data_IF_877583508784
#
_entry.id   IF_877583508784
#
_cell.length_a   1.000
_cell.length_b   1.000
_cell.length_c   1.000
_cell.angle_alpha   90.00
_cell.angle_beta   90.00
_cell.angle_gamma   90.00
#
_symmetry.space_group_name_H-M   'P 1'
#
loop_
_entity.id
_entity.type
_entity.pdbx_description
1 polymer ?
#
# COMPACT_ATOMS: atom_id res chain seq x y z
N UNK A 1 -21.83 -10.29 -8.49
CA UNK A 1 -21.76 -8.77 -8.21
C UNK A 1 -20.55 -9.31 -8.50
N UNK A 2 -19.26 -8.27 -9.11
CA UNK A 2 -18.10 -7.95 -9.32
C UNK A 2 -17.55 -7.00 -8.05
N UNK A 3 -16.55 -7.65 -7.78
CA UNK A 3 -15.85 -7.76 -6.47
C UNK A 3 -15.13 -6.02 -6.78
N UNK A 4 -14.90 -5.89 -5.77
CA UNK A 4 -14.76 -4.23 -5.58
C UNK A 4 -13.02 -3.78 -5.22
N UNK A 5 -12.49 -2.94 -5.68
CA UNK A 5 -10.68 -3.24 -5.90
C UNK A 5 -10.14 -1.93 -5.44
N UNK A 6 -9.75 -1.99 -4.33
CA UNK A 6 -8.66 -0.99 -4.03
C UNK A 6 -7.03 -1.37 -4.23
N UNK A 7 -6.27 -0.06 -5.31
CA UNK A 7 -5.10 -0.53 -5.04
C UNK A 7 -4.05 0.62 -4.65
N UNK A 8 -3.37 0.07 -3.84
CA UNK A 8 -2.77 0.98 -3.02
C UNK A 8 -1.24 0.74 -2.98
N UNK A 9 -0.82 1.91 -2.70
CA UNK A 9 0.67 2.56 -2.41
C UNK A 9 1.47 2.96 -1.52
N UNK A 10 1.71 1.77 -0.66
CA UNK A 10 2.65 1.97 0.59
C UNK A 10 2.79 2.88 1.12
N UNK A 11 2.73 3.60 2.48
CA UNK A 11 3.52 4.41 3.20
C UNK A 11 5.10 3.98 3.23
N UNK A 12 5.49 5.48 3.18
CA UNK A 12 6.76 5.50 3.16
C UNK A 12 7.99 5.35 4.08
N UNK A 13 8.81 4.64 4.22
CA UNK A 13 10.21 4.01 5.43
C UNK A 13 11.28 4.84 4.38
N UNK A 14 12.41 5.50 5.32
CA UNK A 14 13.30 5.97 4.98
C UNK A 14 14.46 6.19 5.62
N UNK A 15 15.79 6.09 5.41
CA UNK A 15 16.67 6.36 6.01
C UNK A 15 16.89 7.81 6.32
N UNK A 16 16.99 9.02 7.04
CA UNK A 16 16.89 10.50 7.10
C UNK A 16 17.98 10.82 6.77
N UNK A 17 19.26 9.70 6.72
CA UNK A 17 20.23 10.88 5.65
C UNK A 17 20.64 10.75 4.03
N UNK A 18 18.92 10.26 3.54
CA UNK A 18 18.55 9.78 2.20
C UNK A 18 17.57 10.85 1.76
N UNK A 19 16.56 11.41 2.89
CA UNK A 19 15.15 11.88 2.75
C UNK A 19 13.93 11.48 2.36
N UNK A 20 13.15 11.84 1.96
CA UNK A 20 11.84 11.14 1.66
C UNK A 20 12.18 11.43 0.36
N UNK A 21 11.59 9.91 -0.63
CA UNK A 21 11.44 10.51 -1.82
C UNK A 21 10.21 11.33 -2.28
N UNK A 22 10.01 11.59 -3.52
CA UNK A 22 8.98 12.60 -3.75
C UNK A 22 8.22 12.37 -4.02
N UNK A 23 6.65 12.36 -3.93
CA UNK A 23 5.58 11.73 -3.98
C UNK A 23 4.86 12.03 -5.88
N UNK A 24 5.84 10.66 -6.24
CA UNK A 24 5.61 10.55 -7.37
C UNK A 24 4.78 9.65 -7.58
N UNK A 25 3.06 9.40 -7.88
CA UNK A 25 2.24 8.10 -8.03
C UNK A 25 2.48 7.56 -8.96
N UNK A 26 1.83 6.29 -8.28
CA UNK A 26 2.52 5.20 -9.04
C UNK A 26 1.56 4.89 -10.73
N UNK A 27 2.17 5.31 -11.32
CA UNK A 27 1.77 5.10 -12.93
C UNK A 27 1.26 3.87 -13.11
N UNK A 28 2.32 2.52 -12.67
CA UNK A 28 1.56 0.75 -12.51
C UNK A 28 0.25 0.98 -12.49
N UNK A 29 -0.08 1.57 -10.85
CA UNK A 29 -1.71 1.16 -10.38
C UNK A 29 -2.99 1.93 -11.44
N UNK A 30 -2.27 2.91 -11.72
CA UNK A 30 -3.08 3.84 -12.44
C UNK A 30 -3.85 2.83 -14.11
N UNK A 31 -2.52 2.48 -14.70
CA UNK A 31 -2.93 1.79 -15.73
C UNK A 31 -3.66 0.28 -15.22
N UNK A 32 -3.64 0.07 -14.39
CA UNK A 32 -4.41 -1.44 -13.58
C UNK A 32 -5.47 -1.05 -13.20
N UNK A 33 -5.89 0.25 -12.92
CA UNK A 33 -7.04 1.01 -12.44
C UNK A 33 -7.93 0.84 -13.70
N UNK A 34 -7.15 1.73 -14.68
CA UNK A 34 -7.58 1.48 -16.37
C UNK A 34 -8.66 0.75 -16.28
N UNK A 35 -7.72 -0.61 -16.92
CA UNK A 35 -8.10 -1.71 -17.12
C UNK A 35 -8.62 -2.42 -15.94
N UNK A 36 -8.94 -2.62 -15.08
CA UNK A 36 -10.23 -2.99 -14.15
C UNK A 36 -11.25 -2.09 -14.46
N UNK A 37 -11.56 -0.73 -14.65
CA UNK A 37 -12.53 -0.09 -14.88
C UNK A 37 -13.31 -0.29 -16.35
N UNK A 38 -12.20 -0.91 -17.64
CA UNK A 38 -12.53 -1.10 -18.52
C UNK A 38 -13.32 -2.55 -18.72
N UNK A 39 -12.89 -3.40 -18.03
CA UNK A 39 -13.74 -4.59 -17.18
C UNK A 39 -14.88 -4.61 -16.43
N UNK A 40 -15.58 -3.12 -16.16
CA UNK A 40 -16.60 -2.72 -15.25
C UNK A 40 -16.24 -3.32 -13.86
N UNK A 41 -15.23 -3.49 -13.27
CA UNK A 41 -15.22 -3.24 -12.01
C UNK A 41 -14.75 -1.91 -11.17
N UNK A 42 -15.65 -1.87 -10.09
CA UNK A 42 -15.54 -0.63 -8.94
C UNK A 42 -14.03 -1.19 -8.52
N UNK A 43 -12.98 0.61 -9.09
CA UNK A 43 -11.53 -0.19 -8.80
C UNK A 43 -11.40 1.69 -8.25
N UNK A 44 -10.89 1.53 -6.93
CA UNK A 44 -10.10 3.25 -6.33
C UNK A 44 -8.33 2.95 -6.32
N UNK A 45 -7.58 4.04 -6.86
CA UNK A 45 -6.34 3.99 -6.15
C UNK A 45 -6.06 5.14 -5.03
N UNK A 46 -5.18 4.62 -4.30
CA UNK A 46 -4.55 5.32 -3.08
C UNK A 46 -3.26 5.40 -2.95
N UNK A 47 -2.85 6.41 -2.72
CA UNK A 47 -1.31 6.51 -2.64
C UNK A 47 -1.38 6.84 -0.85
N UNK A 48 -1.08 5.89 0.19
CA UNK A 48 -0.76 6.01 1.59
C UNK A 48 -0.04 6.84 1.99
N UNK A 49 1.09 7.31 0.91
CA UNK A 49 2.31 8.30 1.69
C UNK A 49 2.19 9.79 1.22
N UNK A 50 0.80 9.93 0.72
CA UNK A 50 0.21 11.30 0.56
C UNK A 50 -1.18 11.20 0.90
N UNK A 51 -2.07 10.57 1.25
CA UNK A 51 -3.69 10.30 1.31
C UNK A 51 -4.73 10.38 0.48
N UNK A 52 -5.87 10.79 0.84
CA UNK A 52 -6.58 11.57 -0.15
C UNK A 52 -6.84 12.79 -0.07
N UNK A 53 -8.44 12.74 -0.51
CA UNK A 53 -9.04 14.57 0.00
C UNK A 53 -9.39 14.90 1.51
N UNK A 54 -9.47 13.61 2.26
CA UNK A 54 -9.34 13.68 3.62
C UNK A 54 -8.04 13.86 4.47
N UNK A 55 -7.01 14.07 3.66
CA UNK A 55 -5.67 14.35 4.35
C UNK A 55 -5.04 15.76 3.64
N UNK A 56 -4.51 16.15 4.50
CA UNK A 56 -3.66 17.23 4.14
C UNK A 56 -1.96 16.46 4.16
N UNK A 57 -1.03 17.13 3.36
CA UNK A 57 -0.02 17.11 3.05
C UNK A 57 0.94 16.74 4.84
N UNK A 58 0.57 17.77 5.46
CA UNK A 58 1.13 18.26 6.14
C UNK A 58 0.60 16.99 7.76
N UNK A 59 -0.32 16.01 7.25
CA UNK A 59 -1.14 15.44 8.14
C UNK A 59 -0.36 13.67 7.88
N UNK A 60 0.47 13.88 6.63
CA UNK A 60 0.66 12.56 5.45
C UNK A 60 2.53 12.60 5.41
N UNK A 61 2.42 13.40 4.02
CA UNK A 61 3.71 13.05 3.48
C UNK A 61 4.94 13.78 4.24
N UNK A 62 4.37 15.00 4.83
CA UNK A 62 5.07 15.86 5.51
C UNK A 62 5.64 15.38 7.28
N UNK A 63 4.95 14.44 7.62
CA UNK A 63 4.72 14.03 8.69
C UNK A 63 5.50 13.09 9.27
N UNK A 64 6.40 13.23 9.62
CA UNK A 64 7.86 12.76 10.09
C UNK A 64 7.84 11.52 11.16
N UNK A 65 7.48 10.16 11.51
CA UNK A 65 7.65 9.40 12.01
C UNK A 65 9.11 8.84 13.07
N UNK A 66 9.37 8.88 13.63
CA UNK A 66 10.54 8.21 13.79
C UNK A 66 10.18 6.86 14.70
N UNK A 67 10.81 6.00 13.86
CA UNK A 67 10.91 4.42 14.43
C UNK A 67 12.05 4.00 15.03
N UNK A 68 11.80 3.01 15.84
CA UNK A 68 12.73 2.49 16.63
C UNK A 68 14.10 2.17 16.30
N UNK A 69 14.29 1.82 14.86
CA UNK A 69 15.90 1.26 14.39
C UNK A 69 16.39 3.12 13.74
N UNK A 70 15.60 3.70 13.99
CA UNK A 70 16.17 4.74 13.93
C UNK A 70 15.79 5.53 12.45
N UNK A 71 15.27 5.10 11.47
CA UNK A 71 14.48 5.31 10.58
C UNK A 71 13.03 5.98 10.48
N UNK A 72 13.05 7.15 9.73
CA UNK A 72 11.36 7.61 9.24
C UNK A 72 10.51 7.39 8.28
N UNK A 73 9.15 7.34 9.35
CA UNK A 73 8.05 6.90 8.36
C UNK A 73 7.43 7.96 8.35
N UNK A 74 6.71 8.06 7.01
CA UNK A 74 5.46 9.20 6.44
C UNK A 74 4.40 8.49 5.88
N UNK A 75 3.26 9.13 6.00
CA UNK A 75 1.99 8.75 5.36
C UNK A 75 0.62 7.91 6.36
N UNK A 76 0.32 7.77 5.45
CA UNK A 76 -1.34 7.63 6.76
C UNK A 76 -0.71 6.56 7.68
N UNK A 77 -1.41 6.47 8.62
CA UNK A 77 -1.48 5.70 10.18
C UNK A 77 -2.16 4.48 8.81
N UNK A 78 -1.89 3.02 9.80
CA UNK A 78 -1.99 1.37 9.16
C UNK A 78 -3.86 1.59 9.49
N UNK A 79 -4.20 2.47 10.95
CA UNK A 79 -5.94 2.29 11.26
C UNK A 79 -6.38 3.11 10.20
N UNK A 80 -5.79 4.29 9.50
CA UNK A 80 -6.55 5.07 8.80
C UNK A 80 -6.71 4.02 7.04
N UNK A 81 -5.92 3.63 6.64
CA UNK A 81 -5.44 2.87 5.78
C UNK A 81 -6.45 1.44 6.02
N UNK A 82 -6.82 1.01 7.22
CA UNK A 82 -7.38 -0.32 7.54
C UNK A 82 -9.21 0.48 7.24
N UNK A 83 -9.26 1.44 7.74
CA UNK A 83 -10.80 2.31 6.77
C UNK A 83 -11.20 2.56 5.64
N UNK A 84 -10.37 3.06 4.97
CA UNK A 84 -10.15 3.02 3.57
C UNK A 84 -10.30 2.07 2.98
N UNK A 85 -10.10 0.68 3.13
CA UNK A 85 -10.50 -1.05 2.62
C UNK A 85 -11.37 -1.12 2.68
N UNK A 86 -12.16 -0.65 4.12
CA UNK A 86 -13.34 -0.99 4.62
C UNK A 86 -14.46 -1.88 3.74
N UNK A 87 -14.83 -1.22 2.30
CA UNK A 87 -15.84 -1.55 1.67
C UNK A 87 -15.18 -2.20 0.50
N UNK A 88 -13.89 -2.72 0.21
CA UNK A 88 -13.62 -3.54 -1.05
C UNK A 88 -13.12 -4.79 -0.75
N UNK A 89 -13.34 -5.38 -1.57
CA UNK A 89 -12.91 -7.04 -1.37
C UNK A 89 -11.41 -7.51 -1.89
N UNK A 90 -11.08 -6.89 -2.48
CA UNK A 90 -10.02 -7.11 -2.98
C UNK A 90 -8.55 -6.18 -3.17
N UNK A 91 -7.50 -6.14 -2.35
CA UNK A 91 -6.40 -5.02 -2.03
C UNK A 91 -5.33 -5.23 -2.94
N UNK A 92 -5.21 -4.59 -3.60
CA UNK A 92 -3.62 -4.37 -4.48
C UNK A 92 -2.69 -3.90 -3.68
N UNK A 93 -1.57 -4.43 -3.72
CA UNK A 93 -0.70 -3.43 -3.41
C UNK A 93 0.83 -3.52 -3.83
N UNK A 94 1.03 -2.42 -4.23
CA UNK A 94 2.59 -2.43 -5.65
C UNK A 94 3.59 -2.64 -4.39
N UNK A 95 4.64 -2.74 -4.20
CA UNK A 95 6.08 -3.43 -3.81
C UNK A 95 7.05 -3.75 -5.14
N UNK A 96 7.82 -2.06 -5.50
CA UNK A 96 8.92 -1.85 -6.66
C UNK A 96 10.44 -1.86 -5.44
N UNK A 97 10.33 -1.33 -4.50
CA UNK A 97 11.90 -1.32 -4.17
C UNK A 97 11.66 -1.91 -2.93
N UNK A 98 12.86 -2.85 -2.41
CA UNK A 98 13.40 -3.84 -1.28
C UNK A 98 13.02 -2.43 -0.14
N UNK A 99 13.24 -1.23 -0.01
CA UNK A 99 12.79 0.00 0.62
C UNK A 99 11.95 -0.61 1.42
N UNK A 100 10.62 -0.59 0.64
CA UNK A 100 9.12 -0.86 0.76
C UNK A 100 8.76 -2.21 2.03
N UNK A 101 9.80 -3.07 1.30
CA UNK A 101 9.47 -4.53 2.10
C UNK A 101 9.02 -4.90 3.25
N UNK A 102 9.44 -4.09 4.30
CA UNK A 102 8.77 -4.22 5.69
C UNK A 102 7.84 -3.46 5.72
N UNK A 103 7.41 -2.13 5.30
CA UNK A 103 6.27 -1.69 5.16
C UNK A 103 5.24 -2.20 4.80
N UNK A 104 5.49 -2.65 3.94
CA UNK A 104 4.11 -3.02 2.65
C UNK A 104 3.93 -4.91 3.85
N UNK A 105 4.98 -5.45 4.37
CA UNK A 105 4.71 -6.84 5.28
C UNK A 105 4.03 -5.84 6.52
N UNK A 106 3.74 -4.79 7.03
CA UNK A 106 3.53 -4.48 8.06
C UNK A 106 1.53 -4.19 7.80
N UNK A 107 1.78 -3.33 6.57
CA UNK A 107 0.03 -3.21 5.79
C UNK A 107 -0.61 -4.71 5.67
N UNK A 108 0.16 -5.44 5.06
CA UNK A 108 -0.46 -6.70 4.56
C UNK A 108 -0.58 -7.66 5.96
N UNK A 109 -0.10 -7.80 6.95
CA UNK A 109 -0.26 -8.47 8.44
C UNK A 109 -1.25 -7.50 8.83
N UNK A 110 -1.70 -6.54 9.07
CA UNK A 110 -2.98 -5.37 9.78
C UNK A 110 -3.76 -5.63 9.25
N UNK A 111 -3.74 -5.64 7.27
CA UNK A 111 -5.16 -6.17 7.30
C UNK A 111 -5.64 -7.36 7.49
N UNK A 112 -4.79 -8.38 7.40
CA UNK A 112 -5.24 -9.43 7.47
C UNK A 112 -5.79 -10.49 8.89
N UNK A 113 -5.26 -8.97 9.62
CA UNK A 113 -5.73 -9.78 11.24
C UNK A 113 -6.68 -8.73 11.42
N UNK A 114 -7.27 -7.87 10.47
CA UNK A 114 -8.67 -6.96 10.84
C UNK A 114 -9.72 -7.29 9.70
N UNK A 115 -9.46 -8.11 8.97
CA UNK A 115 -10.25 -8.47 7.63
C UNK A 115 -9.61 -9.95 7.13
N UNK A 116 -9.61 -11.59 7.94
CA UNK A 116 -9.15 -11.88 7.60
C UNK A 116 -9.44 -12.73 5.46
N UNK A 117 -11.06 -11.94 5.36
CA UNK A 117 -11.59 -12.72 4.12
C UNK A 117 -11.14 -11.85 3.15
N UNK A 118 -10.74 -10.73 3.15
CA UNK A 118 -10.12 -9.94 2.25
C UNK A 118 -8.82 -10.70 1.05
N UNK A 119 -8.96 -10.47 -0.12
CA UNK A 119 -7.92 -11.12 -1.01
C UNK A 119 -7.01 -9.64 -0.76
N UNK A 120 -5.29 -10.18 -0.81
CA UNK A 120 -4.43 -9.37 -0.48
C UNK A 120 -3.55 -9.77 -2.00
N UNK A 121 -3.38 -8.93 -2.75
CA UNK A 121 -2.46 -9.34 -4.14
C UNK A 121 -1.45 -8.28 -4.21
N UNK A 122 -0.12 -8.71 -4.24
CA UNK A 122 0.72 -8.24 -4.21
C UNK A 122 1.45 -7.92 -5.67
N UNK A 123 1.97 -6.88 -6.53
CA UNK A 123 2.48 -6.83 -7.77
C UNK A 123 4.30 -5.91 -7.46
N UNK A 124 4.71 -6.19 -8.28
CA UNK A 124 6.01 -5.29 -8.42
C UNK A 124 7.19 -6.45 -8.44
N UNK A 125 8.52 -5.70 -9.16
CA UNK A 125 10.00 -6.57 -8.99
C UNK A 125 9.77 -7.23 -7.20
N UNK A 126 10.27 -5.98 -6.56
CA UNK A 126 10.32 -6.52 -4.95
C UNK A 126 9.25 -7.53 -4.46
N UNK A 127 7.85 -7.20 -5.11
CA UNK A 127 6.63 -8.30 -4.45
C UNK A 127 7.40 -9.56 -5.36
N UNK A 128 7.71 -10.24 -6.05
CA UNK A 128 8.31 -11.32 -6.77
C UNK A 128 9.22 -12.15 -6.31
N UNK A 129 10.55 -10.90 -5.94
CA UNK A 129 11.86 -11.32 -5.11
C UNK A 129 11.84 -11.84 -3.67
N UNK A 130 10.54 -10.97 -2.78
CA UNK A 130 10.62 -11.41 -1.65
C UNK A 130 9.25 -11.74 -1.54
N UNK A 131 8.73 -12.98 -2.83
CA UNK A 131 7.42 -13.44 -2.15
C UNK A 131 7.33 -14.30 -0.95
N UNK A 132 7.67 -15.08 -0.89
CA UNK A 132 7.71 -16.18 0.41
C UNK A 132 8.07 -15.51 1.65
N UNK A 133 8.32 -14.11 2.32
CA UNK A 133 8.28 -13.37 3.06
C UNK A 133 6.81 -12.52 3.32
N UNK A 134 6.49 -11.95 1.75
CA UNK A 134 4.69 -11.99 1.58
C UNK A 134 3.46 -12.63 2.04
N UNK A 135 4.18 -13.92 1.49
CA UNK A 135 3.26 -15.29 1.69
C UNK A 135 3.00 -15.31 3.32
N UNK A 136 3.93 -15.30 3.83
CA UNK A 136 4.55 -15.64 5.43
C UNK A 136 3.74 -14.22 6.01
N UNK A 137 3.49 -13.25 5.45
CA UNK A 137 2.74 -12.01 5.95
C UNK A 137 1.30 -12.22 5.93
N UNK A 138 0.51 -13.26 4.97
CA UNK A 138 -0.57 -13.41 4.74
C UNK A 138 -1.48 -13.12 3.49
N UNK A 139 -0.08 -12.64 2.34
CA UNK A 139 -0.64 -12.54 1.04
C UNK A 139 -1.02 -13.56 0.46
N UNK A 140 -2.35 -13.13 -0.67
CA UNK A 140 -2.96 -14.61 -0.87
C UNK A 140 -2.70 -14.53 -2.78
N UNK A 141 -2.08 -13.86 -3.32
CA UNK A 141 -1.45 -13.92 -4.89
C UNK A 141 -0.43 -13.10 -4.98
N UNK A 142 0.35 -12.79 -5.68
CA UNK A 142 1.59 -12.46 -6.28
C UNK A 142 2.32 -12.47 -7.40
N UNK A 143 2.04 -11.10 -7.96
CA UNK A 143 2.43 -10.72 -9.99
C UNK A 143 3.71 -11.01 -10.17
#
# INVERSE_FOLDING_TARGET
MNPKFILLYSPQVFDPKFGAMKPEGSLGLIYLAATLRENDYEVKVLDTAVGNENYTLEETFYKEVKQSNGMIRIGMKIEDILREIEDYDVIGITSIFTAQTRMVEEVVKAIKRKYEEKIVLLGGVNARNQRERFFLAGADLIC
#
